data_IF_036165176019
#
_entry.id   IF_036165176019
#
_cell.length_a   1.000
_cell.length_b   1.000
_cell.length_c   1.000
_cell.angle_alpha   90.00
_cell.angle_beta   90.00
_cell.angle_gamma   90.00
#
_symmetry.space_group_name_H-M   'P 1'
#
loop_
_entity.id
_entity.type
_entity.pdbx_description
1 polymer ?
#
# COMPACT_ATOMS: atom_id res chain seq x y z
N UNK A 1 -4.12 22.92 -6.44
CA UNK A 1 -4.65 21.51 -6.94
C UNK A 1 -4.28 21.08 -5.05
N UNK A 2 -6.06 20.37 -4.77
CA UNK A 2 -5.98 19.67 -3.38
C UNK A 2 -5.57 18.12 -3.84
N UNK A 3 -4.53 17.45 -2.71
CA UNK A 3 -4.21 16.19 -2.54
C UNK A 3 -5.63 15.07 -2.38
N UNK A 4 -5.99 14.25 -2.50
CA UNK A 4 -6.83 12.87 -1.52
C UNK A 4 -6.12 12.86 0.01
N UNK A 5 -4.92 12.65 0.19
CA UNK A 5 -3.74 12.76 1.41
C UNK A 5 -2.70 13.27 0.75
N UNK A 6 -2.03 13.69 1.95
CA UNK A 6 -0.72 13.89 1.88
C UNK A 6 -0.13 14.23 3.97
N UNK A 7 1.34 13.47 3.48
CA UNK A 7 2.23 13.20 4.83
C UNK A 7 3.33 14.09 4.69
N UNK A 8 3.59 14.45 5.89
CA UNK A 8 4.62 15.43 6.11
C UNK A 8 5.50 14.47 7.11
N UNK A 9 6.69 14.47 6.98
CA UNK A 9 7.70 13.23 8.01
C UNK A 9 7.02 12.63 8.81
N UNK A 10 6.25 11.55 8.41
CA UNK A 10 5.41 10.13 9.02
C UNK A 10 6.14 9.61 9.38
N UNK A 11 5.76 9.32 10.79
CA UNK A 11 7.02 8.31 12.01
C UNK A 11 6.03 7.27 12.22
N UNK A 12 6.50 5.86 12.25
CA UNK A 12 5.65 4.62 12.84
C UNK A 12 6.82 3.73 13.57
N UNK A 13 6.64 4.40 15.22
CA UNK A 13 7.08 3.25 15.63
C UNK A 13 6.46 2.40 16.93
N UNK A 14 7.04 1.31 16.84
CA UNK A 14 6.41 0.30 17.59
C UNK A 14 7.82 -0.03 19.17
N UNK A 15 7.16 -0.04 20.22
CA UNK A 15 8.20 -0.45 21.46
C UNK A 15 7.82 -2.22 21.12
N UNK A 16 8.63 -3.15 21.64
CA UNK A 16 8.76 -4.09 22.25
C UNK A 16 9.03 -4.41 23.26
N UNK A 17 8.57 -4.34 24.34
CA UNK A 17 8.83 -4.61 25.54
C UNK A 17 9.18 -5.79 26.07
N UNK A 18 10.97 -5.70 26.18
CA UNK A 18 11.51 -6.85 26.63
C UNK A 18 11.00 -8.08 27.61
N UNK A 19 9.50 -7.61 28.89
CA UNK A 19 9.43 -8.40 29.90
C UNK A 19 10.21 -7.22 30.52
N UNK A 20 10.11 -7.69 32.48
CA UNK A 20 10.12 -6.95 33.66
C UNK A 20 11.56 -6.32 33.99
N UNK A 21 12.32 -6.92 33.34
CA UNK A 21 13.86 -6.96 33.38
C UNK A 21 14.74 -6.37 32.05
N UNK A 22 14.46 -6.86 30.78
CA UNK A 22 14.69 -6.52 29.70
C UNK A 22 15.01 -4.87 29.00
N UNK A 23 15.91 -4.14 28.23
CA UNK A 23 15.32 -3.17 27.57
C UNK A 23 14.28 -3.65 26.64
N UNK A 24 14.08 -2.10 26.46
CA UNK A 24 13.26 -1.51 25.39
C UNK A 24 13.68 -1.62 24.06
N UNK A 25 13.09 -2.81 23.10
CA UNK A 25 13.22 -2.08 21.82
C UNK A 25 12.37 -1.32 20.98
N UNK A 26 12.80 -0.88 20.12
CA UNK A 26 12.17 0.28 18.93
C UNK A 26 12.25 -0.41 17.75
N UNK A 27 11.15 -0.81 16.83
CA UNK A 27 11.01 -1.25 15.59
C UNK A 27 11.03 0.44 15.08
N UNK A 28 11.60 0.74 13.85
CA UNK A 28 11.60 1.73 13.10
C UNK A 28 10.80 1.25 12.01
N UNK A 29 9.61 1.16 11.54
CA UNK A 29 8.82 0.82 10.65
C UNK A 29 8.08 1.72 9.68
N UNK A 30 8.04 2.77 9.98
CA UNK A 30 7.99 4.15 8.93
C UNK A 30 9.28 5.22 9.57
N UNK A 31 9.83 5.82 8.99
CA UNK A 31 10.95 7.03 8.86
C UNK A 31 11.17 7.88 8.17
N UNK A 32 10.19 8.97 8.61
CA UNK A 32 9.85 10.52 8.22
C UNK A 32 9.34 10.28 6.35
N UNK A 33 8.16 9.57 6.25
CA UNK A 33 7.84 9.63 5.18
C UNK A 33 6.89 10.90 4.64
N UNK A 34 7.29 11.62 3.47
CA UNK A 34 6.35 12.90 3.00
C UNK A 34 6.07 12.33 1.43
N UNK A 35 5.12 12.09 1.58
CA UNK A 35 4.02 11.79 -0.04
C UNK A 35 2.54 12.59 0.67
N UNK A 36 2.40 12.28 -1.17
CA UNK A 36 1.21 12.72 -1.39
C UNK A 36 0.04 11.85 -2.49
N UNK A 37 -0.96 11.90 -2.81
CA UNK A 37 -1.74 11.27 -3.56
C UNK A 37 -2.88 12.01 -4.31
N UNK A 38 -2.83 12.63 -5.76
CA UNK A 38 -3.70 13.00 -6.50
C UNK A 38 -4.86 12.25 -6.85
N UNK A 39 -5.75 13.27 -6.96
CA UNK A 39 -7.19 12.40 -7.26
C UNK A 39 -6.87 11.68 -8.85
N UNK A 40 -7.85 10.52 -8.86
CA UNK A 40 -7.62 9.73 -9.87
C UNK A 40 -6.53 8.83 -10.17
N UNK A 41 -5.47 9.02 -9.06
CA UNK A 41 -4.05 8.44 -9.24
C UNK A 41 -3.93 7.14 -8.63
N UNK A 42 -3.43 6.08 -8.96
CA UNK A 42 -2.83 5.02 -8.89
C UNK A 42 -1.38 5.62 -8.19
N UNK A 43 -1.25 5.46 -6.78
CA UNK A 43 -0.08 5.90 -6.42
C UNK A 43 0.27 4.00 -5.84
N UNK A 44 1.81 3.48 -6.77
CA UNK A 44 2.24 2.80 -5.96
C UNK A 44 3.25 2.57 -5.09
N UNK A 45 3.19 1.28 -4.31
CA UNK A 45 4.33 1.34 -2.92
C UNK A 45 5.26 -0.10 -3.17
N UNK A 46 6.45 0.03 -3.88
CA UNK A 46 6.97 -1.28 -3.73
C UNK A 46 8.38 -1.19 -2.69
N UNK A 47 8.71 -2.47 -2.43
CA UNK A 47 9.77 -2.71 -1.92
C UNK A 47 9.94 -4.29 -1.05
N UNK A 48 10.93 -4.89 -0.29
CA UNK A 48 11.54 -6.13 0.35
C UNK A 48 10.39 -5.86 1.53
N UNK A 49 9.66 -7.47 2.22
CA UNK A 49 8.68 -7.81 2.98
C UNK A 49 9.19 -7.30 4.03
N UNK A 50 8.82 -6.68 5.16
CA UNK A 50 8.79 -5.55 6.55
C UNK A 50 9.48 -4.72 5.86
N UNK A 51 9.74 -3.95 4.90
CA UNK A 51 10.28 -2.95 4.61
C UNK A 51 8.97 -1.58 5.18
N UNK A 52 8.04 -1.79 5.88
CA UNK A 52 7.14 -0.64 6.29
C UNK A 52 5.99 -0.71 5.45
N UNK A 53 5.96 -0.41 4.35
CA UNK A 53 4.47 -0.86 3.17
C UNK A 53 3.25 -0.36 4.04
N UNK A 54 2.87 -1.45 4.79
CA UNK A 54 1.93 -1.83 5.50
C UNK A 54 1.50 -1.15 6.12
N UNK A 55 2.37 -0.75 7.25
CA UNK A 55 2.40 -0.05 8.15
C UNK A 55 2.22 1.51 7.73
N UNK A 56 2.75 1.52 6.46
CA UNK A 56 2.68 2.95 6.24
C UNK A 56 1.11 3.12 5.88
N UNK A 57 0.80 2.29 5.09
CA UNK A 57 -0.81 2.35 4.54
C UNK A 57 -1.71 2.27 6.26
N UNK A 58 -1.45 1.67 7.26
CA UNK A 58 -2.33 1.04 8.29
C UNK A 58 -2.12 2.58 9.10
N UNK A 59 -1.35 3.00 9.20
CA UNK A 59 -1.16 4.38 9.82
C UNK A 59 -2.14 5.65 9.00
N UNK A 60 -1.63 5.56 7.61
CA UNK A 60 -2.39 6.63 7.07
C UNK A 60 -4.04 6.68 7.20
N UNK A 61 -4.10 5.14 7.31
CA UNK A 61 -5.99 4.79 7.67
C UNK A 61 -6.51 4.61 9.06
N UNK A 62 -5.40 5.43 9.74
CA UNK A 62 -5.51 5.33 11.46
C UNK A 62 -5.51 4.03 12.39
N UNK A 63 -5.70 2.76 11.59
CA UNK A 63 -5.47 1.61 11.99
C UNK A 63 -4.05 0.87 13.28
N UNK A 64 -3.31 2.26 12.89
CA UNK A 64 -1.77 2.52 13.84
C UNK A 64 -1.86 4.18 13.98
N UNK A 65 -1.75 4.39 15.20
CA UNK A 65 -1.29 5.92 15.48
C UNK A 65 -0.05 6.44 15.38
N UNK A 66 0.57 7.30 14.22
CA UNK A 66 1.37 7.79 13.92
C UNK A 66 2.27 8.45 15.85
N UNK A 67 3.35 8.11 15.32
CA UNK A 67 4.62 8.15 16.49
C UNK A 67 4.70 9.68 16.45
N UNK A 68 4.90 10.12 15.23
CA UNK A 68 4.67 11.85 14.98
C UNK A 68 4.97 12.22 13.86
N UNK A 69 5.15 13.58 13.24
CA UNK A 69 4.37 13.66 11.79
C UNK A 69 3.09 14.17 11.79
N UNK A 70 2.75 14.20 10.19
CA UNK A 70 1.52 15.09 9.87
C UNK A 70 0.64 14.47 8.62
N UNK A 71 -0.28 14.31 9.28
CA UNK A 71 -1.07 13.43 8.13
C UNK A 71 -2.51 14.57 7.39
N UNK A 72 -2.58 14.89 6.24
CA UNK A 72 -3.59 15.66 5.75
C UNK A 72 -4.55 15.14 4.61
N UNK A 73 -5.85 15.33 5.05
CA UNK A 73 -6.62 14.69 3.79
C UNK A 73 -7.65 16.25 3.22
N UNK A 74 -7.54 15.73 2.27
CA UNK A 74 -8.24 16.99 1.28
C UNK A 74 -7.64 18.29 1.51
N UNK A 75 -6.51 18.49 2.12
CA UNK A 75 -5.70 19.73 2.63
C UNK A 75 -6.41 20.04 4.00
N UNK A 76 -6.90 18.97 4.94
CA UNK A 76 -7.37 19.30 6.11
C UNK A 76 -5.98 18.58 6.99
N UNK A 77 -5.21 18.54 8.12
CA UNK A 77 -4.67 18.25 9.04
C UNK A 77 -4.79 17.54 9.82
N UNK A 78 -4.96 16.45 9.84
CA UNK A 78 -6.03 15.30 10.58
C UNK A 78 -5.31 14.25 11.33
N UNK A 79 -5.73 13.71 12.73
CA UNK A 79 -5.01 12.27 13.11
C UNK A 79 -6.22 11.08 12.83
N UNK A 80 -5.77 10.46 11.87
CA UNK A 80 -6.23 9.46 11.25
C UNK A 80 -6.89 8.30 12.75
N UNK A 81 -6.27 8.19 13.39
CA UNK A 81 -6.17 7.08 14.83
C UNK A 81 -7.37 8.18 15.83
N UNK A 82 -7.79 9.38 15.34
CA UNK A 82 -8.70 9.63 16.45
C UNK A 82 -9.73 10.08 15.64
N UNK A 83 -9.61 10.85 14.64
CA UNK A 83 -10.35 11.71 13.56
C UNK A 83 -11.16 10.26 12.54
N UNK A 84 -11.71 8.72 13.08
CA UNK A 84 -11.85 7.88 12.20
C UNK A 84 -13.61 7.95 11.40
N UNK A 85 -14.26 9.00 11.83
CA UNK A 85 -15.57 9.82 11.06
C UNK A 85 -15.31 10.51 9.78
N UNK A 86 -14.11 10.96 10.05
CA UNK A 86 -13.67 11.88 9.08
C UNK A 86 -12.87 10.99 8.19
N UNK A 87 -12.36 10.24 8.08
CA UNK A 87 -11.47 9.34 7.14
C UNK A 87 -11.96 8.10 6.78
N UNK A 88 -12.83 7.65 7.77
CA UNK A 88 -13.45 6.36 6.78
C UNK A 88 -14.23 6.46 5.16
N UNK A 89 -15.37 8.11 5.23
CA UNK A 89 -15.65 8.45 3.98
C UNK A 89 -14.84 8.84 2.84
N UNK A 90 -14.07 9.17 3.27
CA UNK A 90 -12.50 9.70 1.93
C UNK A 90 -11.28 8.59 1.76
N UNK A 91 -11.31 7.31 2.50
CA UNK A 91 -10.20 6.74 2.39
C UNK A 91 -11.00 5.06 2.91
N UNK A 92 -10.70 4.02 2.15
CA UNK A 92 -11.21 2.29 2.56
C UNK A 92 -9.67 1.61 2.28
N UNK A 93 -10.01 0.31 2.50
CA UNK A 93 -9.25 -0.64 2.75
C UNK A 93 -9.48 -2.02 2.15
N UNK A 94 -8.72 -2.54 1.49
CA UNK A 94 -8.29 -3.72 0.56
C UNK A 94 -7.21 -4.69 1.44
N UNK A 95 -7.81 -5.28 2.17
CA UNK A 95 -6.42 -6.45 3.12
C UNK A 95 -5.58 -7.19 2.49
N UNK A 96 -4.70 -7.53 3.05
CA UNK A 96 -3.77 -8.70 2.41
C UNK A 96 -4.40 -10.39 2.01
N UNK A 97 -5.02 -10.35 3.00
CA UNK A 97 -5.69 -11.83 3.26
C UNK A 97 -7.10 -11.69 3.21
N UNK A 98 -8.06 -12.34 2.17
CA UNK A 98 -9.29 -12.46 1.69
C UNK A 98 -10.29 -12.76 2.57
N UNK A 99 -9.64 -14.19 3.00
CA UNK A 99 -10.44 -15.17 3.72
C UNK A 99 -10.09 -14.91 5.59
N UNK A 100 -8.96 -13.94 5.82
CA UNK A 100 -8.87 -13.07 7.41
C UNK A 100 -9.70 -11.77 7.39
N UNK A 101 -9.93 -10.75 6.26
CA UNK A 101 -10.88 -10.04 6.54
C UNK A 101 -12.61 -9.76 6.10
N UNK A 102 -12.78 -10.89 6.05
CA UNK A 102 -14.66 -11.41 6.07
C UNK A 102 -14.85 -12.24 7.07
N UNK A 103 -15.85 -11.81 7.29
CA UNK A 103 -16.12 -12.58 8.68
C UNK A 103 -16.80 -14.18 8.16
N UNK A 104 -16.43 -15.44 8.08
CA UNK A 104 -16.11 -16.38 7.10
C UNK A 104 -18.21 -16.89 7.42
N UNK A 105 -19.06 -16.42 8.73
CA UNK A 105 -20.20 -16.61 9.10
C UNK A 105 -21.23 -16.08 8.54
N UNK A 106 -20.71 -15.09 8.27
CA UNK A 106 -21.87 -13.88 7.73
C UNK A 106 -21.82 -14.18 6.10
N UNK A 107 -23.46 -13.50 5.22
CA UNK A 107 -23.51 -13.61 4.42
C UNK A 107 -22.85 -12.38 3.55
N UNK A 108 -22.29 -12.62 2.31
CA UNK A 108 -22.30 -11.16 1.23
C UNK A 108 -22.96 -10.26 1.82
N UNK A 109 -24.49 -10.56 1.74
CA UNK A 109 -24.95 -8.97 2.32
C UNK A 109 -24.99 -8.84 3.45
N UNK A 110 -25.31 -9.66 4.23
CA UNK A 110 -24.13 -8.70 5.62
C UNK A 110 -23.38 -8.08 5.53
N UNK A 111 -21.93 -8.49 5.13
CA UNK A 111 -20.71 -8.01 5.00
C UNK A 111 -20.70 -6.84 4.47
N UNK A 112 -21.69 -6.85 3.47
CA UNK A 112 -21.70 -5.57 2.38
C UNK A 112 -22.58 -4.40 3.05
N UNK A 113 -23.76 -4.83 3.80
CA UNK A 113 -24.65 -3.85 5.03
C UNK A 113 -24.13 -3.20 6.01
N UNK A 114 -23.07 -4.19 6.21
CA UNK A 114 -22.44 -3.66 8.36
C UNK A 114 -21.52 -2.09 7.64
N UNK A 115 -21.04 -1.94 6.90
CA UNK A 115 -20.63 -0.19 6.97
C UNK A 115 -21.68 0.94 6.35
N UNK A 116 -23.06 0.24 6.05
CA UNK A 116 -23.79 1.31 5.78
C UNK A 116 -24.79 1.08 6.82
N UNK A 117 -24.87 0.41 7.56
CA UNK A 117 -25.69 0.22 9.04
C UNK A 117 -25.35 1.60 10.17
N UNK A 118 -23.23 1.82 9.91
CA UNK A 118 -22.69 2.72 10.95
C UNK A 118 -22.85 4.38 10.28
N UNK A 119 -23.28 4.42 8.97
CA UNK A 119 -23.84 5.79 8.42
C UNK A 119 -25.65 5.65 8.52
N UNK A 120 -26.14 7.17 9.26
CA UNK A 120 -27.55 7.22 9.22
C UNK A 120 -27.99 7.74 7.99
N UNK A 121 -27.32 8.08 6.80
CA UNK A 121 -27.87 8.54 5.96
C UNK A 121 -28.06 7.02 4.93
N UNK A 122 -27.64 6.08 4.52
CA UNK A 122 -28.71 5.20 4.55
C UNK A 122 -29.81 4.47 5.17
N UNK A 123 -31.23 4.41 4.48
CA UNK A 123 -32.24 3.58 5.14
C UNK A 123 -32.00 2.31 4.87
N UNK A 124 -33.04 1.49 5.33
CA UNK A 124 -32.94 -0.16 4.66
C UNK A 124 -32.98 -0.45 3.56
N UNK A 125 -33.81 0.23 2.60
CA UNK A 125 -34.15 0.77 1.52
C UNK A 125 -33.11 0.57 0.33
N UNK A 126 -32.13 2.20 0.80
CA UNK A 126 -30.88 2.07 0.43
C UNK A 126 -30.18 1.08 0.23
N UNK A 127 -29.44 0.67 1.15
CA UNK A 127 -28.53 -0.28 1.68
C UNK A 127 -29.15 -1.38 0.68
N UNK A 128 -29.94 -1.85 0.73
CA UNK A 128 -30.34 -3.18 -0.27
C UNK A 128 -30.07 -2.68 -1.67
N UNK A 129 -30.64 -1.44 -2.31
CA UNK A 129 -30.25 -0.86 -4.05
C UNK A 129 -28.64 -0.61 -3.82
N UNK A 130 -28.16 -0.31 -2.95
CA UNK A 130 -26.09 0.14 -2.61
C UNK A 130 -25.79 -1.05 -2.90
N UNK A 131 -26.11 -2.72 -1.85
CA UNK A 131 -25.52 -3.87 -2.24
C UNK A 131 -25.23 -4.12 -3.59
N UNK A 132 -26.74 -4.12 -4.05
CA UNK A 132 -26.97 -4.59 -5.48
C UNK A 132 -25.88 -3.92 -6.59
N UNK A 133 -25.89 -2.58 -6.53
CA UNK A 133 -25.28 -1.99 -7.37
C UNK A 133 -23.49 -2.32 -7.24
N UNK A 134 -23.25 -2.56 -6.48
CA UNK A 134 -22.07 -2.94 -5.60
C UNK A 134 -21.48 -4.41 -5.84
N UNK A 135 -22.69 -4.85 -5.92
CA UNK A 135 -22.18 -6.71 -6.51
C UNK A 135 -22.09 -6.42 -7.99
N UNK A 136 -22.72 -5.55 -8.94
CA UNK A 136 -22.94 -5.42 -10.27
C UNK A 136 -21.00 -4.51 -10.55
N UNK A 137 -21.06 -4.11 -10.27
CA UNK A 137 -19.59 -3.05 -10.08
C UNK A 137 -18.75 -3.83 -10.19
N UNK A 138 -18.73 -5.14 -8.97
CA UNK A 138 -17.51 -6.38 -9.15
C UNK A 138 -17.76 -7.46 -9.82
N UNK A 139 -18.31 -7.59 -10.95
CA UNK A 139 -19.06 -8.61 -11.73
C UNK A 139 -19.75 -9.80 -10.90
N UNK A 140 -20.22 -9.35 -9.85
CA UNK A 140 -21.10 -10.65 -9.20
C UNK A 140 -22.72 -10.09 -9.40
N UNK A 141 -23.04 -11.14 -9.59
CA UNK A 141 -24.79 -10.85 -9.66
C UNK A 141 -25.46 -11.00 -8.19
N UNK A 142 -26.67 -10.73 -7.53
CA UNK A 142 -27.26 -10.66 -6.57
C UNK A 142 -27.52 -11.91 -6.22
N UNK A 143 -27.57 -13.08 -6.99
CA UNK A 143 -27.09 -14.42 -6.06
C UNK A 143 -26.12 -14.66 -5.03
N UNK A 144 -24.80 -13.52 -5.51
CA UNK A 144 -24.17 -13.68 -4.62
C UNK A 144 -24.35 -13.43 -3.41
N UNK A 145 -25.77 -12.85 -3.15
CA UNK A 145 -25.71 -11.93 -1.60
C UNK A 145 -25.77 -12.92 -0.76
N UNK A 146 -26.99 -13.79 -0.72
CA UNK A 146 -27.43 -15.01 -0.33
C UNK A 146 -26.53 -16.41 0.67
N UNK A 147 -25.03 -16.06 -0.53
CA UNK A 147 -24.50 -17.29 -0.01
C UNK A 147 -23.21 -16.60 1.12
N UNK A 148 -22.47 -17.89 2.16
CA UNK A 148 -21.25 -17.62 3.00
C UNK A 148 -20.54 -16.69 2.77
N UNK A 149 -19.48 -16.12 2.94
CA UNK A 149 -18.41 -15.78 2.81
C UNK A 149 -17.35 -17.18 2.81
N UNK A 150 -17.47 -18.32 3.29
CA UNK A 150 -16.92 -19.48 3.17
C UNK A 150 -17.22 -20.12 2.10
N UNK A 151 -18.10 -20.22 1.13
CA UNK A 151 -18.55 -20.64 -0.20
C UNK A 151 -18.39 -19.82 -1.23
N UNK A 152 -17.18 -19.32 -1.16
CA UNK A 152 -17.00 -18.42 -2.36
C UNK A 152 -15.37 -18.78 -2.44
N UNK A 153 -14.97 -18.56 -3.79
CA UNK A 153 -13.69 -18.67 -3.85
C UNK A 153 -12.31 -17.62 -3.96
N UNK A 154 -11.35 -17.88 -3.66
CA UNK A 154 -10.61 -16.98 -3.46
C UNK A 154 -10.42 -15.44 -4.24
N UNK A 155 -10.62 -15.48 -5.65
CA UNK A 155 -10.92 -14.65 -6.24
C UNK A 155 -12.29 -13.99 -6.07
N UNK A 156 -13.36 -14.59 -6.08
CA UNK A 156 -15.07 -13.95 -5.84
C UNK A 156 -14.94 -13.55 -4.12
N UNK A 157 -13.83 -13.80 -3.05
CA UNK A 157 -13.70 -13.30 -1.88
C UNK A 157 -12.96 -11.74 -2.09
N UNK A 158 -12.07 -11.95 -2.53
CA UNK A 158 -11.18 -10.69 -3.60
C UNK A 158 -12.15 -9.45 -4.02
N UNK A 159 -13.19 -9.80 -4.87
CA UNK A 159 -13.97 -9.26 -5.41
C UNK A 159 -15.11 -8.48 -4.05
N UNK A 160 -15.37 -9.39 -3.30
CA UNK A 160 -16.20 -9.06 -2.12
C UNK A 160 -15.31 -8.37 -1.01
N UNK A 161 -13.90 -8.18 -0.97
CA UNK A 161 -13.31 -7.36 -0.25
C UNK A 161 -13.61 -6.01 -0.73
N UNK A 162 -12.97 -5.81 -1.95
CA UNK A 162 -13.32 -5.03 -3.01
C UNK A 162 -14.04 -4.34 -2.61
N UNK A 163 -15.63 -4.74 -3.13
CA UNK A 163 -17.41 -4.35 -2.82
C UNK A 163 -17.59 -3.75 -1.77
N UNK A 164 -16.78 -4.20 -0.38
CA UNK A 164 -16.98 -3.59 0.82
C UNK A 164 -15.91 -2.57 0.98
N UNK A 165 -15.39 -2.59 0.31
CA UNK A 165 -14.33 -0.76 0.19
C UNK A 165 -15.01 0.42 -0.73
N UNK A 166 -15.65 -0.65 -1.85
CA UNK A 166 -16.33 0.72 -2.91
C UNK A 166 -17.58 1.28 -2.29
N UNK A 167 -18.03 0.15 -1.58
CA UNK A 167 -19.60 0.60 -1.13
C UNK A 167 -19.95 1.95 -0.45
N UNK A 168 -19.22 2.28 0.29
CA UNK A 168 -18.64 3.63 1.06
C UNK A 168 -18.71 4.94 -0.06
N UNK A 169 -18.39 4.65 -1.27
CA UNK A 169 -17.82 5.32 -2.37
C UNK A 169 -16.94 6.31 -1.86
N UNK A 170 -15.27 5.42 -1.34
CA UNK A 170 -14.77 6.55 -0.83
C UNK A 170 -13.69 7.16 -2.36
N UNK A 171 -12.77 8.47 -1.87
CA UNK A 171 -12.09 8.99 -2.95
C UNK A 171 -10.46 8.23 -2.83
N UNK A 172 -10.10 7.16 -2.41
CA UNK A 172 -9.03 6.39 -2.34
C UNK A 172 -9.27 4.85 -1.65
N UNK A 173 -8.64 4.02 -1.89
CA UNK A 173 -8.89 2.39 -1.67
C UNK A 173 -7.45 2.07 -1.49
N UNK A 174 -6.82 1.84 -0.35
CA UNK A 174 -5.61 1.58 0.16
C UNK A 174 -5.86 -0.08 -0.39
N UNK A 175 -5.00 -0.86 -1.41
CA UNK A 175 -5.13 -1.90 -1.63
C UNK A 175 -3.82 -2.71 -1.40
N UNK A 176 -3.48 -3.34 0.23
CA UNK A 176 -2.75 -3.76 0.69
C UNK A 176 -2.07 -5.22 -0.05
N UNK A 177 -1.32 -5.64 -0.75
CA UNK A 177 -0.84 -7.01 -1.30
C UNK A 177 -2.06 -7.72 -2.26
N UNK A 178 -3.37 -7.22 -2.51
CA UNK A 178 -4.33 -7.37 -2.97
C UNK A 178 -4.36 -9.01 -4.07
N UNK A 179 -3.42 -9.17 -4.28
CA UNK A 179 -3.78 -10.25 -4.99
C UNK A 179 -2.14 -11.10 -4.84
N UNK A 180 -1.64 -11.20 -3.96
CA UNK A 180 -0.65 -11.64 -3.37
C UNK A 180 -1.06 -13.22 -3.48
N UNK A 181 -2.14 -13.79 -3.03
CA UNK A 181 -2.38 -14.46 -2.55
C UNK A 181 -3.57 -15.76 -3.60
N UNK A 182 -3.48 -15.17 -5.03
CA UNK A 182 -4.29 -15.61 -5.98
C UNK A 182 -3.82 -16.31 -7.47
N UNK A 183 -4.10 -16.92 -8.01
CA UNK A 183 -3.33 -17.27 -8.96
C UNK A 183 -3.61 -16.02 -9.98
N UNK A 184 -2.54 -16.84 -11.46
CA UNK A 184 -2.22 -15.32 -12.04
C UNK A 184 -3.17 -15.14 -12.97
N UNK A 185 -4.24 -15.87 -13.12
CA UNK A 185 -5.36 -15.56 -14.28
C UNK A 185 -6.65 -14.82 -13.49
N UNK A 186 -6.50 -14.65 -12.22
CA UNK A 186 -7.15 -14.32 -10.98
C UNK A 186 -6.82 -12.79 -10.50
N UNK A 187 -5.71 -12.75 -10.48
CA UNK A 187 -4.87 -11.51 -10.35
C UNK A 187 -5.16 -10.41 -11.71
N UNK A 188 -5.04 -11.15 -12.84
CA UNK A 188 -5.47 -10.38 -14.53
C UNK A 188 -7.14 -9.72 -14.02
N UNK A 189 -7.65 -10.34 -13.80
CA UNK A 189 -8.92 -10.42 -13.29
C UNK A 189 -9.18 -9.16 -12.17
N UNK A 190 -8.41 -9.61 -11.44
CA UNK A 190 -8.66 -8.24 -10.09
C UNK A 190 -8.27 -7.03 -10.73
N UNK A 191 -7.54 -6.77 -11.39
CA UNK A 191 -6.72 -5.85 -11.99
C UNK A 191 -7.16 -5.34 -12.72
N UNK A 192 -7.73 -5.84 -14.46
CA UNK A 192 -8.48 -5.22 -15.20
C UNK A 192 -9.98 -4.50 -14.05
N UNK A 193 -10.22 -5.46 -12.79
CA UNK A 193 -11.71 -4.54 -12.14
C UNK A 193 -11.32 -3.27 -11.70
N UNK A 194 -9.92 -3.13 -11.05
CA UNK A 194 -9.47 -2.18 -10.67
C UNK A 194 -9.49 -1.13 -11.60
N UNK A 195 -9.31 -1.27 -12.29
CA UNK A 195 -8.96 -0.61 -13.61
C UNK A 195 -10.09 0.27 -14.19
N UNK A 196 -10.86 -0.61 -14.65
CA UNK A 196 -12.33 -0.06 -14.53
C UNK A 196 -13.00 0.42 -13.75
N UNK A 197 -12.95 0.01 -12.45
CA UNK A 197 -13.81 0.79 -11.55
C UNK A 197 -12.93 2.11 -11.25
N UNK A 198 -11.82 2.30 -11.03
CA UNK A 198 -11.08 4.13 -11.35
C UNK A 198 -11.55 4.74 -12.30
N UNK A 199 -11.69 3.79 -13.90
CA UNK A 199 -11.55 5.06 -14.51
C UNK A 199 -13.19 5.37 -14.81
N UNK A 200 -14.12 4.37 -13.99
CA UNK A 200 -15.70 4.69 -14.23
C UNK A 200 -15.86 6.00 -13.03
N UNK A 201 -15.34 5.61 -11.57
CA UNK A 201 -15.50 6.37 -10.79
C UNK A 201 -14.77 7.23 -10.13
N UNK A 202 -13.45 7.66 -10.62
CA UNK A 202 -12.36 8.18 -10.48
C UNK A 202 -11.68 8.36 -9.02
N UNK A 203 -11.47 6.77 -8.52
CA UNK A 203 -11.28 6.07 -7.26
C UNK A 203 -9.87 6.34 -7.59
N UNK A 204 -8.89 6.84 -6.56
CA UNK A 204 -7.48 6.78 -6.66
C UNK A 204 -6.89 5.84 -5.29
N UNK A 205 -5.69 4.99 -6.00
CA UNK A 205 -5.24 3.70 -5.32
C UNK A 205 -4.30 4.04 -4.81
N UNK A 206 -3.85 3.78 -3.37
CA UNK A 206 -2.94 3.35 -2.60
C UNK A 206 -2.29 1.99 -3.20
N UNK A 207 -1.37 1.93 -4.02
CA UNK A 207 -1.17 0.19 -4.21
C UNK A 207 -0.33 -0.38 -3.52
N UNK A 208 -0.06 -1.10 -2.71
CA UNK A 208 0.62 -1.75 -1.86
C UNK A 208 1.36 -3.34 -2.11
N UNK A 209 2.34 -3.40 -2.79
CA UNK A 209 3.02 -4.78 -3.44
C UNK A 209 4.39 -5.60 -3.48
N UNK A 210 4.57 -6.43 -2.93
CA UNK A 210 5.94 -6.82 -3.45
C UNK A 210 6.86 -7.71 -5.12
N UNK A 211 5.63 -7.31 -5.76
CA UNK A 211 5.41 -7.34 -7.10
C UNK A 211 5.30 -6.33 -7.40
N UNK A 212 7.02 -6.00 -8.37
CA UNK A 212 7.24 -4.62 -8.95
C UNK A 212 6.69 -4.59 -10.60
N UNK A 213 6.28 -5.54 -11.06
CA UNK A 213 5.90 -5.57 -12.19
C UNK A 213 4.08 -5.50 -12.31
N UNK A 214 3.67 -5.82 -11.48
CA UNK A 214 2.07 -5.81 -10.55
C UNK A 214 1.99 -4.20 -10.91
N UNK A 215 2.63 -3.64 -9.79
CA UNK A 215 2.84 -1.79 -9.23
C UNK A 215 2.74 -1.25 -10.42
N UNK A 216 3.78 -1.74 -11.22
CA UNK A 216 4.59 -0.74 -12.79
C UNK A 216 2.85 -0.74 -13.62
N UNK A 217 2.16 -1.93 -13.75
CA UNK A 217 1.37 -1.85 -14.41
C UNK A 217 0.13 -1.03 -14.43
N UNK A 218 -0.14 -0.99 -12.61
CA UNK A 218 -1.55 -0.31 -12.43
C UNK A 218 -0.94 1.16 -12.05
N UNK A 219 0.24 1.58 -11.67
CA UNK A 219 0.60 2.80 -10.84
C UNK A 219 0.44 3.78 -11.94
N UNK A 220 0.72 5.07 -11.56
CA UNK A 220 0.79 6.51 -12.43
C UNK A 220 2.17 6.54 -11.87
N UNK A 221 2.49 6.83 -10.45
CA UNK A 221 3.66 7.08 -10.24
C UNK A 221 4.05 5.68 -8.82
N UNK A 222 5.83 5.22 -8.97
CA UNK A 222 5.72 4.67 -8.08
C UNK A 222 6.86 4.86 -6.74
N UNK A 223 6.98 3.94 -5.74
CA UNK A 223 7.39 4.65 -4.65
C UNK A 223 8.01 3.76 -4.01
N UNK A 224 9.43 3.70 -4.03
CA UNK A 224 10.24 2.49 -3.83
C UNK A 224 10.74 2.55 -1.70
N UNK A 225 10.45 1.67 -1.31
CA UNK A 225 10.65 1.72 0.45
C UNK A 225 11.67 1.01 0.42
N UNK A 226 12.49 1.46 1.38
CA UNK A 226 13.39 0.33 1.93
C UNK A 226 13.59 0.50 3.73
N UNK A 227 13.58 -0.53 4.59
CA UNK A 227 13.75 -0.25 5.71
C UNK A 227 13.07 1.16 6.36
N UNK A 228 11.39 1.32 6.23
CA UNK A 228 10.92 2.58 6.27
C UNK A 228 10.93 3.59 5.79
N UNK A 229 11.75 3.99 5.29
CA UNK A 229 12.16 5.26 4.70
C UNK A 229 12.27 4.88 2.75
N UNK A 230 11.52 6.12 1.97
CA UNK A 230 11.62 5.91 0.58
C UNK A 230 13.12 6.02 -0.04
N UNK A 231 13.24 5.04 -0.92
CA UNK A 231 14.58 5.24 -1.75
C UNK A 231 14.27 6.05 -2.72
N UNK A 232 13.75 5.59 -4.04
CA UNK A 232 13.24 6.56 -4.70
C UNK A 232 11.95 6.48 -4.81
N UNK A 233 11.16 7.59 -5.47
CA UNK A 233 10.14 7.90 -6.12
C UNK A 233 10.04 8.48 -7.71
N UNK A 234 9.31 8.01 -8.67
CA UNK A 234 8.42 8.58 -9.56
C UNK A 234 7.74 8.14 -10.86
N UNK A 235 7.44 8.35 -11.98
CA UNK A 235 6.73 8.10 -12.96
C UNK A 235 6.89 6.52 -12.52
N UNK A 236 5.81 5.76 -12.72
CA UNK A 236 5.87 4.21 -12.36
C UNK A 236 6.73 3.26 -13.44
N UNK A 237 6.64 3.87 -14.66
CA UNK A 237 7.20 3.30 -15.87
C UNK A 237 9.23 3.45 -15.88
N UNK A 238 9.23 4.76 -15.74
CA UNK A 238 10.39 5.40 -15.88
C UNK A 238 11.73 5.23 -15.31
N UNK A 239 11.05 4.84 -13.61
CA UNK A 239 11.54 4.35 -12.31
C UNK A 239 11.86 2.81 -12.65
N UNK A 240 11.07 2.02 -13.79
CA UNK A 240 10.64 0.62 -13.34
C UNK A 240 11.87 0.40 -14.64
N UNK A 241 12.24 1.41 -15.76
CA UNK A 241 12.75 1.14 -16.72
C UNK A 241 14.27 1.45 -16.86
N UNK A 242 14.34 3.18 -16.14
CA UNK A 242 15.49 3.24 -15.80
C UNK A 242 15.72 4.06 -14.29
N UNK A 243 15.62 2.98 -13.38
CA UNK A 243 15.84 2.77 -12.05
C UNK A 243 17.28 3.61 -11.97
N UNK A 244 17.46 4.66 -10.66
CA UNK A 244 18.53 5.71 -10.44
C UNK A 244 18.74 4.69 -9.44
N UNK A 245 18.56 4.60 -8.08
CA UNK A 245 18.80 4.23 -6.80
C UNK A 245 19.16 2.70 -7.11
N UNK A 246 20.49 2.54 -6.43
CA UNK A 246 21.04 1.08 -6.31
C UNK A 246 20.44 0.15 -6.02
N UNK A 247 19.60 0.14 -4.66
CA UNK A 247 18.57 -0.79 -4.50
C UNK A 247 17.26 -1.08 -5.40
N UNK A 248 16.63 0.02 -6.09
CA UNK A 248 15.92 0.17 -7.31
C UNK A 248 15.80 -1.04 -8.48
N UNK A 249 17.62 -0.30 -8.45
CA UNK A 249 18.43 -1.49 -9.99
C UNK A 249 18.45 -2.67 -9.29
N UNK A 250 18.71 -3.05 -8.11
CA UNK A 250 18.19 -4.15 -7.97
C UNK A 250 17.10 -5.49 -7.64
N UNK A 251 16.03 -4.12 -7.34
CA UNK A 251 15.21 -4.66 -7.07
C UNK A 251 14.67 -5.37 -8.83
N UNK A 252 14.55 -3.96 -9.59
CA UNK A 252 14.37 -4.41 -10.94
C UNK A 252 14.82 -5.27 -11.92
N UNK A 253 16.31 -5.32 -11.61
CA UNK A 253 16.84 -6.84 -11.93
C UNK A 253 16.39 -8.24 -11.80
N UNK A 254 15.57 -8.09 -10.61
CA UNK A 254 15.02 -9.38 -10.12
C UNK A 254 14.04 -9.72 -10.52
N UNK A 255 12.87 -8.86 -11.05
CA UNK A 255 11.66 -9.06 -11.24
C UNK A 255 11.86 -8.68 -12.97
N UNK A 256 13.00 -8.63 -13.82
CA UNK A 256 12.70 -8.78 -15.05
C UNK A 256 12.23 -9.91 -15.68
N UNK A 257 12.23 -9.60 -17.50
CA UNK A 257 11.92 -11.38 -18.12
C UNK A 257 13.42 -12.08 -17.90
N UNK A 258 12.65 -13.03 -17.59
CA UNK A 258 13.12 -14.40 -17.29
C UNK A 258 13.96 -14.96 -18.69
N UNK A 259 15.05 -14.07 -19.51
CA UNK A 259 15.74 -14.18 -21.09
C UNK A 259 16.78 -15.63 -20.87
N UNK A 260 15.77 -16.85 -21.20
CA UNK A 260 17.45 -17.95 -21.15
C UNK A 260 18.21 -17.61 -21.63
N UNK A 261 19.29 -18.04 -20.59
CA UNK A 261 21.06 -17.91 -20.88
C UNK A 261 21.62 -16.54 -20.20
N UNK A 262 20.82 -15.04 -20.28
CA UNK A 262 20.98 -14.11 -19.95
C UNK A 262 21.44 -14.50 -18.16
N UNK A 263 22.86 -13.65 -18.19
CA UNK A 263 22.99 -13.57 -16.37
C UNK A 263 22.04 -12.96 -15.98
N UNK A 264 21.30 -13.79 -14.93
CA UNK A 264 20.28 -13.37 -14.20
C UNK A 264 20.93 -12.22 -12.94
N UNK A 265 19.84 -10.77 -13.28
CA UNK A 265 20.98 -10.16 -12.17
C UNK A 265 21.50 -10.54 -10.60
N UNK A 266 22.75 -9.71 -10.59
CA UNK A 266 23.05 -10.61 -9.36
C UNK A 266 22.27 -9.89 -8.05
N UNK A 267 22.15 -11.44 -7.54
CA UNK A 267 21.18 -11.16 -6.24
C UNK A 267 21.23 -10.18 -5.43
N UNK A 268 20.63 -9.22 -4.63
CA UNK A 268 20.82 -8.38 -3.49
C UNK A 268 21.75 -9.02 -2.52
N UNK A 269 23.33 -8.92 -2.16
CA UNK A 269 23.77 -9.25 -1.26
C UNK A 269 23.46 -9.35 0.35
N UNK A 270 23.64 -10.07 1.12
CA UNK A 270 23.18 -10.44 2.63
C UNK A 270 21.66 -9.97 2.32
N UNK A 271 21.02 -10.35 4.03
CA UNK A 271 19.72 -9.95 4.55
C UNK A 271 19.14 -8.37 4.45
N UNK A 272 18.54 -8.23 4.53
CA UNK A 272 17.69 -6.76 4.98
C UNK A 272 18.63 -6.79 6.39
N UNK A 273 18.87 -5.25 6.93
CA UNK A 273 19.71 -5.04 8.32
C UNK A 273 18.41 -4.93 9.56
N UNK A 274 18.69 -5.24 10.49
CA UNK A 274 17.46 -5.76 11.48
C UNK A 274 16.95 -4.46 11.74
N UNK A 275 15.54 -3.90 11.90
CA UNK A 275 14.65 -2.90 11.55
C UNK A 275 14.92 -2.54 13.01
N UNK A 276 15.42 -3.28 14.36
CA UNK A 276 15.58 -2.65 15.52
C UNK A 276 16.95 -2.05 16.16
N UNK A 277 17.79 -1.85 15.04
CA UNK A 277 19.31 -1.61 14.78
C UNK A 277 19.78 -0.82 13.79
N UNK A 278 18.82 -0.21 13.15
CA UNK A 278 19.21 0.21 11.48
C UNK A 278 20.15 0.89 11.22
N UNK A 279 20.98 1.00 10.36
CA UNK A 279 21.93 1.72 10.04
C UNK A 279 21.69 3.12 9.90
N UNK A 280 23.45 3.79 10.50
CA UNK A 280 23.18 5.08 10.91
C UNK A 280 23.29 6.02 9.94
N UNK A 281 24.16 5.76 8.84
CA UNK A 281 23.83 6.01 7.52
C UNK A 281 22.90 5.91 6.70
N UNK A 282 23.06 5.71 5.34
CA UNK A 282 21.88 5.52 4.36
C UNK A 282 21.68 3.88 4.50
N UNK A 283 20.21 3.78 5.19
CA UNK A 283 19.61 2.39 5.17
C UNK A 283 19.95 1.40 4.62
N UNK A 284 20.57 1.54 3.14
CA UNK A 284 20.78 0.35 2.13
C UNK A 284 22.22 0.55 1.75
N UNK A 285 23.54 0.74 2.98
CA UNK A 285 24.94 1.39 2.68
C UNK A 285 25.45 -0.36 3.08
N UNK A 286 24.67 -1.33 3.96
CA UNK A 286 25.54 -2.44 3.91
C UNK A 286 25.54 -3.75 2.62
N UNK A 287 24.49 -3.28 1.47
CA UNK A 287 24.35 -4.18 0.75
C UNK A 287 24.49 -3.21 -0.79
N UNK A 288 24.52 -1.92 -0.94
CA UNK A 288 24.65 -1.23 -1.60
C UNK A 288 26.30 -1.74 -2.64
N UNK A 289 26.41 -1.97 -3.38
CA UNK A 289 27.93 -1.97 -4.38
C UNK A 289 28.28 -1.03 -4.33
N UNK A 290 27.83 0.13 -4.49
CA UNK A 290 28.39 1.55 -4.91
C UNK A 290 28.47 2.19 -3.34
N UNK A 291 28.78 1.75 -2.36
CA UNK A 291 28.65 2.62 -0.91
C UNK A 291 29.86 2.85 -0.75
N UNK A 292 30.08 4.43 -0.58
CA UNK A 292 31.58 4.60 0.13
C UNK A 292 31.30 5.69 1.48
N UNK A 293 32.70 5.79 2.00
CA UNK A 293 32.61 6.15 3.51
C UNK A 293 31.55 7.17 4.17
N UNK A 294 30.82 8.28 3.05
CA UNK A 294 29.53 9.26 3.82
C UNK A 294 28.54 7.76 3.82
N UNK A 295 28.05 7.00 3.11
CA UNK A 295 26.95 6.40 3.26
C UNK A 295 27.12 5.20 4.41
N UNK A 296 28.42 5.49 4.98
CA UNK A 296 28.31 4.48 6.51
C UNK A 296 27.63 5.64 7.67
N UNK A 297 27.95 6.90 7.40
CA UNK A 297 28.17 7.75 8.50
C UNK A 297 26.97 8.81 8.29
N UNK A 298 26.32 8.89 7.31
CA UNK A 298 25.63 10.02 6.59
C UNK A 298 23.87 9.46 5.98
N UNK A 299 22.86 9.77 6.59
CA UNK A 299 21.25 9.25 5.82
C UNK A 299 21.29 10.31 4.78
N UNK A 300 21.58 9.87 3.46
CA UNK A 300 21.41 10.69 1.96
C UNK A 300 19.59 11.42 2.81
N UNK A 301 19.47 12.72 1.59
CA UNK A 301 18.31 13.17 2.64
C UNK A 301 17.14 12.57 0.54
N UNK A 302 16.05 12.67 0.72
CA UNK A 302 15.13 12.73 -0.42
C UNK A 302 15.08 13.78 -1.07
N UNK A 303 15.77 14.04 -2.13
CA UNK A 303 15.64 15.22 -2.62
C UNK A 303 15.22 15.03 -4.55
N UNK A 304 14.85 16.09 -5.03
CA UNK A 304 14.69 16.27 -6.36
C UNK A 304 15.67 16.03 -7.32
N UNK A 305 15.44 15.01 -7.88
CA UNK A 305 16.64 15.10 -9.49
C UNK A 305 15.58 14.43 -10.58
N UNK A 306 15.59 15.69 -11.46
CA UNK A 306 14.67 15.66 -12.55
C UNK A 306 13.43 15.63 -12.40
N UNK A 307 12.75 14.80 -12.78
CA UNK A 307 11.32 14.30 -12.80
C UNK A 307 10.68 13.29 -11.52
N UNK A 308 11.94 12.83 -10.24
CA UNK A 308 11.51 11.93 -9.99
C UNK A 308 12.62 12.74 -8.30
N UNK A 309 12.02 11.54 -7.08
CA UNK A 309 12.88 12.26 -6.01
C UNK A 309 13.93 11.02 -5.50
N UNK A 310 15.13 11.18 -5.37
CA UNK A 310 16.12 9.90 -5.14
C UNK A 310 16.98 10.46 -3.97
N UNK A 311 17.29 9.35 -2.41
CA UNK A 311 17.54 9.21 -1.38
C UNK A 311 18.87 8.53 -1.32
N UNK A 312 19.87 9.22 -2.57
CA UNK A 312 21.65 8.66 -2.88
C UNK A 312 22.52 9.60 -2.84
N UNK A 313 23.57 9.78 -2.42
CA UNK A 313 24.90 10.39 -2.95
C UNK A 313 25.89 10.66 -3.59
N UNK A 314 25.34 9.28 -4.65
CA UNK A 314 26.05 9.28 -5.66
C UNK A 314 25.20 10.03 -7.30
N UNK A 315 23.58 10.44 -6.70
CA UNK A 315 23.36 11.05 -7.79
C UNK A 315 22.70 12.47 -7.35
#
# INVERSE_FOLDING_TARGET
>A
MSYVWETDNLVKEFTLSGGLFKPKHTVHAVQGVSLYQSPGETLGIVGESGCGKSTFGYTLMGLHQATSGSIYMNGRQIDPYVDRKAVHPVMQMVFQNPYASLNPRLTVNAILEEPLELDPKYTPRDRVIRVKEVLDQVGLNMSFGERDAHELSGGQRQSIGIARALIMQPQCIICDEPISALDVSIQVQIMTLLERLQEQHGISYLFISHDLNMVRYISHRMVVMYLGAVMEEGPALDLYEFPQHPYTRALTALNGPVIPHAPIGAPLKGDPPNPLDPPKGCLFSGRCPEAEGRCFVERPPLRDWADRRIACWHI
#
